data_IF_462268453146
#
_entry.id   IF_462268453146
#
_cell.length_a   1.000
_cell.length_b   1.000
_cell.length_c   1.000
_cell.angle_alpha   90.00
_cell.angle_beta   90.00
_cell.angle_gamma   90.00
#
_symmetry.space_group_name_H-M   'P 1'
#
loop_
_entity.id
_entity.type
_entity.pdbx_description
1 polymer ?
#
# COMPACT_ATOMS: atom_id res chain seq x y z
N UNK A 1 38.47 4.61 38.08
CA UNK A 1 38.82 4.85 36.68
C UNK A 1 38.02 3.14 36.07
N UNK A 2 38.46 2.37 36.58
CA UNK A 2 37.53 1.21 36.44
C UNK A 2 36.09 0.79 36.00
N UNK A 3 35.47 1.27 37.41
CA UNK A 3 34.40 1.53 37.78
C UNK A 3 33.58 2.63 36.64
N UNK A 4 34.04 3.76 36.06
CA UNK A 4 34.03 4.84 35.00
C UNK A 4 33.65 4.31 33.74
N UNK A 5 34.45 3.36 33.52
CA UNK A 5 34.51 2.42 32.58
C UNK A 5 33.76 1.43 31.76
N UNK A 6 33.32 0.79 32.95
CA UNK A 6 31.62 0.34 33.23
C UNK A 6 30.54 0.76 33.10
N UNK A 7 30.58 2.15 33.97
CA UNK A 7 29.23 2.85 33.78
C UNK A 7 29.08 3.27 32.21
N UNK A 8 30.01 3.95 31.36
CA UNK A 8 29.77 4.22 30.14
C UNK A 8 29.64 3.22 28.88
N UNK A 9 29.82 2.20 29.41
CA UNK A 9 29.32 0.48 28.66
C UNK A 9 28.35 0.41 28.65
N UNK A 10 27.41 0.61 30.00
CA UNK A 10 26.27 0.37 30.45
C UNK A 10 24.94 1.26 29.71
N UNK A 11 25.61 2.94 29.29
CA UNK A 11 24.85 3.80 28.60
C UNK A 11 24.71 3.67 26.92
N UNK A 12 25.72 2.88 27.20
CA UNK A 12 26.20 2.97 25.19
C UNK A 12 25.25 1.32 24.89
N UNK A 13 24.71 0.60 25.34
CA UNK A 13 23.49 -0.54 25.19
C UNK A 13 22.51 0.00 24.83
N UNK A 14 21.80 1.18 25.89
CA UNK A 14 20.79 1.32 26.22
C UNK A 14 19.92 2.00 24.80
N UNK A 15 20.98 2.85 24.09
CA UNK A 15 21.26 3.54 23.02
C UNK A 15 20.24 2.88 21.50
N UNK A 16 21.17 1.63 21.53
CA UNK A 16 21.08 0.76 20.53
C UNK A 16 19.20 0.17 20.08
N UNK A 17 18.76 0.10 20.95
CA UNK A 17 17.23 -1.04 21.03
C UNK A 17 16.33 0.44 20.65
N UNK A 18 15.98 1.58 20.57
CA UNK A 18 15.14 2.43 20.14
C UNK A 18 14.70 2.54 18.56
N UNK A 19 16.18 2.01 17.66
CA UNK A 19 15.14 2.14 16.30
C UNK A 19 14.18 1.15 15.87
N UNK A 20 14.09 -0.17 16.39
CA UNK A 20 13.28 -1.02 16.25
C UNK A 20 11.59 -0.74 16.38
N UNK A 21 11.71 -0.25 17.59
CA UNK A 21 10.63 0.46 18.12
C UNK A 21 9.90 1.68 17.14
N UNK A 22 10.75 2.63 16.61
CA UNK A 22 10.62 3.74 15.73
C UNK A 22 9.90 3.27 14.51
N UNK A 23 10.82 2.58 13.67
CA UNK A 23 10.72 1.88 12.82
C UNK A 23 8.84 0.93 12.95
N UNK A 24 8.61 0.15 13.62
CA UNK A 24 6.81 0.29 14.38
C UNK A 24 6.18 0.51 14.36
N UNK A 25 6.58 1.79 15.33
CA UNK A 25 5.28 3.22 15.40
C UNK A 25 4.95 3.52 13.52
N UNK A 26 6.06 3.57 12.68
CA UNK A 26 6.41 4.50 11.53
C UNK A 26 5.31 3.30 10.50
N UNK A 27 5.90 2.41 10.92
CA UNK A 27 4.94 1.47 9.98
C UNK A 27 3.46 1.12 10.36
N UNK A 28 3.47 1.20 11.54
CA UNK A 28 1.66 1.29 12.31
C UNK A 28 0.88 2.87 11.85
N UNK A 29 1.80 3.60 11.54
CA UNK A 29 1.05 4.95 11.30
C UNK A 29 0.85 4.87 9.47
N UNK A 30 1.71 4.72 8.96
CA UNK A 30 1.44 4.60 7.72
C UNK A 30 -0.04 3.45 6.99
N UNK A 31 -0.05 2.06 8.02
CA UNK A 31 -1.27 1.61 8.02
C UNK A 31 -2.18 2.05 8.38
N UNK A 32 -2.43 2.87 9.18
CA UNK A 32 -3.59 3.31 9.57
C UNK A 32 -3.78 4.54 8.82
N UNK A 33 -3.02 5.32 8.24
CA UNK A 33 -3.00 6.70 7.13
C UNK A 33 -4.00 5.65 6.13
N UNK A 34 -3.26 4.61 5.89
CA UNK A 34 -4.01 3.77 4.07
C UNK A 34 -5.24 3.12 3.76
N UNK A 35 -5.44 2.75 5.58
CA UNK A 35 -6.87 2.03 5.69
C UNK A 35 -7.67 3.07 5.58
N UNK A 36 -9.13 2.40 4.53
CA UNK A 36 -10.18 3.23 4.03
C UNK A 36 -10.52 2.53 2.90
N UNK A 37 -11.72 3.45 2.09
CA UNK A 37 -12.27 2.45 1.22
C UNK A 37 -11.65 3.69 0.00
N UNK A 38 -11.72 2.83 -0.55
CA UNK A 38 -11.51 4.05 -2.25
C UNK A 38 -12.21 3.91 -3.46
N UNK A 39 -12.71 4.74 -4.34
CA UNK A 39 -12.80 4.59 -5.92
C UNK A 39 -11.90 5.10 -6.69
N UNK A 40 -11.40 4.26 -7.65
CA UNK A 40 -10.41 3.94 -8.47
C UNK A 40 -10.36 5.14 -9.15
N UNK A 41 -9.72 6.30 -9.89
CA UNK A 41 -10.06 6.88 -10.65
C UNK A 41 -9.56 7.33 -11.35
N UNK A 42 -8.35 6.60 -12.02
CA UNK A 42 -6.68 6.84 -12.90
C UNK A 42 -6.29 5.29 -12.69
N UNK A 43 -5.82 4.76 -14.28
CA UNK A 43 -5.23 3.30 -13.77
C UNK A 43 -3.81 3.84 -15.16
N UNK A 44 -2.32 4.26 -14.74
CA UNK A 44 -1.41 4.09 -15.66
C UNK A 44 -1.66 5.75 -16.87
N UNK A 45 -1.97 6.58 -16.10
CA UNK A 45 -2.32 7.81 -16.46
C UNK A 45 -3.29 7.90 -17.32
N UNK A 46 -4.50 6.60 -17.74
CA UNK A 46 -5.65 6.87 -18.12
C UNK A 46 -6.85 7.12 -17.14
N UNK A 47 -7.64 8.58 -17.46
CA UNK A 47 -8.67 8.61 -16.20
C UNK A 47 -9.88 7.68 -16.64
N UNK A 48 -10.51 6.82 -15.48
CA UNK A 48 -11.03 6.31 -15.60
C UNK A 48 -13.02 7.03 -15.36
N UNK A 49 -13.97 6.34 -16.28
CA UNK A 49 -15.03 6.84 -16.33
C UNK A 49 -16.50 6.32 -15.03
N UNK A 50 -15.83 5.15 -15.03
CA UNK A 50 -16.61 4.00 -14.27
C UNK A 50 -16.44 4.15 -12.63
N UNK A 51 -17.68 4.08 -12.08
CA UNK A 51 -17.57 4.59 -10.67
C UNK A 51 -17.28 3.46 -9.92
N UNK A 52 -17.69 2.12 -10.63
CA UNK A 52 -17.32 0.38 -10.03
C UNK A 52 -16.23 0.01 -9.46
N UNK A 53 -15.14 0.83 -10.28
CA UNK A 53 -14.00 0.43 -9.77
C UNK A 53 -13.61 0.53 -8.15
N UNK A 54 -13.43 -0.44 -7.26
CA UNK A 54 -13.37 0.34 -5.85
C UNK A 54 -11.70 -0.90 -5.44
N UNK A 55 -10.81 -0.22 -4.24
CA UNK A 55 -10.36 -0.91 -3.64
C UNK A 55 -10.22 -0.41 -2.05
N UNK A 56 -9.66 -1.08 -0.86
CA UNK A 56 -10.61 -1.16 0.35
C UNK A 56 -8.94 -1.77 0.84
N UNK A 57 -8.19 -1.17 2.08
CA UNK A 57 -6.89 -1.26 2.74
C UNK A 57 -7.58 -1.31 4.46
N UNK A 58 -7.49 -2.50 5.17
CA UNK A 58 -7.59 -2.92 6.23
C UNK A 58 -6.44 -2.99 7.39
N UNK A 59 -6.42 -2.50 8.10
CA UNK A 59 -4.86 -2.62 9.10
C UNK A 59 -4.90 -3.97 9.86
N UNK A 60 -5.60 -4.23 10.20
CA UNK A 60 -5.95 -5.42 11.12
C UNK A 60 -5.31 -6.36 10.61
N UNK A 61 -5.96 -6.76 9.35
CA UNK A 61 -5.69 -7.88 8.10
C UNK A 61 -4.43 -7.65 7.46
N UNK A 62 -3.94 -6.77 7.03
CA UNK A 62 -3.21 -6.18 6.45
C UNK A 62 -3.55 -6.75 4.70
N UNK A 63 -4.83 -6.29 4.72
CA UNK A 63 -5.38 -7.24 3.35
C UNK A 63 -5.81 -5.74 2.73
N UNK A 64 -5.66 -6.13 1.21
CA UNK A 64 -5.97 -5.09 0.37
C UNK A 64 -7.69 -6.08 -0.69
N UNK A 65 -8.15 -5.44 -0.65
CA UNK A 65 -9.64 -5.91 -1.61
C UNK A 65 -10.54 -4.69 -2.10
N UNK A 66 -11.47 -5.13 -3.03
CA UNK A 66 -12.28 -4.51 -3.78
C UNK A 66 -12.72 -4.99 -5.14
N UNK A 67 -13.07 -4.12 -6.14
CA UNK A 67 -13.62 -4.31 -7.16
C UNK A 67 -13.31 -3.95 -8.94
N UNK A 68 -12.30 -4.86 -9.37
CA UNK A 68 -10.77 -4.50 -10.70
C UNK A 68 -11.65 -4.02 -11.83
N UNK A 69 -13.22 -3.43 -12.27
CA UNK A 69 -14.22 -3.90 -12.92
C UNK A 69 -14.95 -4.76 -13.12
N UNK A 70 -14.48 -6.15 -13.61
CA UNK A 70 -14.90 -7.03 -13.81
C UNK A 70 -15.48 -8.24 -12.69
N UNK A 71 -14.20 -7.90 -11.61
CA UNK A 71 -14.29 -9.16 -10.73
C UNK A 71 -14.16 -8.19 -9.66
N UNK A 72 -14.40 -9.37 -8.22
CA UNK A 72 -14.14 -9.11 -6.89
C UNK A 72 -12.33 -9.57 -6.38
N UNK A 73 -11.91 -8.63 -6.15
CA UNK A 73 -9.81 -9.68 -5.95
C UNK A 73 -10.00 -8.97 -4.10
N UNK A 74 -8.80 -10.16 -4.00
CA UNK A 74 -7.91 -9.80 -2.59
C UNK A 74 -7.03 -10.28 -2.65
N UNK A 75 -5.79 -9.45 -1.51
CA UNK A 75 -4.46 -10.20 -1.31
C UNK A 75 -4.19 -9.23 0.24
N UNK A 76 -3.08 -9.75 0.72
CA UNK A 76 -1.97 -9.49 1.78
C UNK A 76 -1.39 -8.26 0.62
N UNK A 77 -1.05 -6.77 2.23
CA UNK A 77 -0.05 -6.22 1.81
C UNK A 77 0.57 -6.07 2.59
N UNK A 78 2.19 -5.52 2.73
CA UNK A 78 3.11 -4.90 3.55
C UNK A 78 3.54 -3.46 3.75
N UNK A 79 3.38 -3.23 4.79
CA UNK A 79 4.70 -1.79 4.85
C UNK A 79 5.55 -1.92 5.40
N UNK A 80 6.86 -1.22 4.61
CA UNK A 80 8.30 -0.90 5.60
C UNK A 80 8.22 0.39 5.90
N UNK A 81 8.59 0.99 6.45
CA UNK A 81 8.59 2.49 6.32
C UNK A 81 7.54 3.26 5.60
N UNK A 82 7.82 3.27 4.26
CA UNK A 82 7.36 4.42 2.96
C UNK A 82 7.26 3.59 2.13
N UNK A 83 7.69 2.10 1.87
CA UNK A 83 7.58 1.16 0.85
C UNK A 83 6.30 0.67 0.65
N UNK A 84 5.36 0.33 0.19
CA UNK A 84 3.98 -0.43 0.41
C UNK A 84 4.62 -1.75 -0.82
N UNK A 85 4.21 -2.87 -0.16
CA UNK A 85 4.34 -3.86 -0.96
C UNK A 85 2.88 -5.04 -1.36
N UNK A 86 2.12 -4.92 -2.19
CA UNK A 86 1.16 -5.56 -2.46
C UNK A 86 1.79 -7.15 -2.79
N UNK A 87 1.21 -8.05 -2.17
CA UNK A 87 1.39 -9.89 -2.40
C UNK A 87 0.60 -10.44 -3.45
N UNK A 88 0.37 -11.59 -3.51
CA UNK A 88 -0.35 -12.28 -4.33
C UNK A 88 -1.90 -11.74 -4.61
N UNK A 89 -2.16 -11.46 -5.24
CA UNK A 89 -3.41 -11.30 -5.43
C UNK A 89 -4.56 -12.35 -6.04
N UNK A 90 -5.54 -12.66 -5.45
CA UNK A 90 -6.49 -13.31 -6.01
C UNK A 90 -7.75 -12.74 -6.46
N UNK A 91 -8.66 -13.59 -7.33
CA UNK A 91 -9.62 -12.19 -7.87
C UNK A 91 -10.38 -13.91 -8.01
N UNK A 92 -11.96 -13.27 -8.58
CA UNK A 92 -13.06 -13.98 -9.27
C UNK A 92 -12.54 -14.63 -10.54
N UNK A 93 -13.34 -15.27 -11.47
CA UNK A 93 -13.01 -15.80 -12.74
C UNK A 93 -14.50 -15.30 -13.67
N UNK A 94 -15.00 -14.15 -13.48
CA UNK A 94 -15.76 -13.87 -13.95
C UNK A 94 -15.91 -13.38 -15.81
N UNK A 95 -16.25 -13.46 -16.52
CA UNK A 95 -16.16 -13.14 -18.00
C UNK A 95 -17.01 -12.20 -18.32
N UNK A 96 -16.33 -10.37 -18.60
CA UNK A 96 -16.71 -10.07 -19.04
C UNK A 96 -16.33 -9.39 -20.76
N UNK A 97 -16.77 -8.61 -20.93
CA UNK A 97 -16.12 -7.73 -22.25
C UNK A 97 -14.95 -7.50 -22.77
N UNK A 98 -14.45 -7.54 -23.63
CA UNK A 98 -12.92 -7.25 -23.68
C UNK A 98 -11.93 -5.79 -23.26
N UNK A 99 -12.82 -4.81 -23.31
CA UNK A 99 -12.26 -3.85 -22.75
C UNK A 99 -12.47 -3.45 -21.60
N UNK A 100 -13.10 -4.35 -20.63
CA UNK A 100 -13.49 -4.26 -19.16
C UNK A 100 -12.37 -4.97 -18.67
N UNK A 101 -11.87 -6.11 -19.32
CA UNK A 101 -11.18 -7.52 -18.85
C UNK A 101 -9.49 -6.36 -19.19
N UNK A 102 -9.72 -5.71 -20.16
CA UNK A 102 -8.30 -4.99 -20.49
C UNK A 102 -7.69 -4.05 -19.02
N UNK A 103 -8.43 -3.45 -18.70
CA UNK A 103 -8.89 -2.23 -17.42
C UNK A 103 -8.49 -3.27 -16.59
N UNK A 104 -8.59 -4.44 -16.14
CA UNK A 104 -8.87 -5.39 -15.13
C UNK A 104 -7.47 -5.50 -15.19
N UNK A 105 -7.24 -6.30 -15.98
CA UNK A 105 -5.39 -6.37 -16.04
C UNK A 105 -4.41 -5.53 -15.90
N UNK A 106 -4.68 -4.02 -16.05
CA UNK A 106 -3.68 -2.85 -15.88
C UNK A 106 -3.80 -2.46 -14.62
N UNK A 107 -5.04 -2.83 -14.13
CA UNK A 107 -5.49 -2.71 -12.53
C UNK A 107 -4.71 -3.17 -11.65
N UNK A 108 -4.84 -4.92 -11.94
CA UNK A 108 -4.09 -5.91 -11.07
C UNK A 108 -2.41 -5.61 -11.10
N UNK A 109 -2.11 -5.44 -12.51
CA UNK A 109 -0.64 -5.09 -13.06
C UNK A 109 -0.11 -4.19 -11.86
N UNK A 110 -0.67 -2.61 -11.78
CA UNK A 110 -0.41 -1.64 -11.24
C UNK A 110 -0.80 -1.91 -9.89
N UNK A 111 -1.28 -2.62 -8.76
CA UNK A 111 -1.59 -2.99 -7.77
C UNK A 111 0.46 -4.32 -7.25
N UNK A 112 0.10 -4.71 -8.19
CA UNK A 112 1.57 -5.68 -8.11
C UNK A 112 2.97 -5.04 -8.29
N UNK A 113 2.77 -3.82 -9.26
CA UNK A 113 4.11 -2.90 -9.67
C UNK A 113 3.97 -1.76 -8.21
N UNK A 114 3.04 -1.70 -7.24
CA UNK A 114 3.02 -0.40 -6.71
C UNK A 114 4.50 -0.75 -5.87
N UNK A 115 5.13 0.33 -4.85
CA UNK A 115 6.38 0.54 -3.87
C UNK A 115 6.03 1.21 -3.51
N UNK A 116 5.54 2.61 -3.29
CA UNK A 116 5.30 3.19 -2.44
C UNK A 116 3.86 4.17 -2.81
N UNK A 117 3.33 4.67 -2.17
CA UNK A 117 2.01 5.20 -1.68
C UNK A 117 1.92 6.58 -1.28
N UNK A 118 1.12 8.18 -1.57
CA UNK A 118 0.90 9.15 -1.02
C UNK A 118 -0.54 9.06 -0.80
N UNK A 119 -1.34 9.88 0.05
CA UNK A 119 -2.16 10.54 0.37
C UNK A 119 -2.59 11.82 0.77
N UNK A 120 -2.76 13.06 0.00
CA UNK A 120 -3.05 14.28 -0.64
C UNK A 120 -4.52 14.62 -1.03
N UNK A 121 -5.24 15.78 -0.05
CA UNK A 121 -6.60 15.89 -0.73
C UNK A 121 -7.64 14.76 -0.60
N UNK A 122 -7.33 13.82 0.21
CA UNK A 122 -8.54 12.83 0.13
C UNK A 122 -8.19 11.69 -1.48
N UNK A 123 -7.00 11.56 -2.37
CA UNK A 123 -6.54 11.11 -3.18
C UNK A 123 -5.48 10.27 -3.11
N UNK A 124 -5.36 8.85 -2.51
CA UNK A 124 -4.53 8.17 -2.98
C UNK A 124 -3.24 8.35 -3.82
N UNK A 125 -2.43 7.92 -4.13
CA UNK A 125 -1.55 7.85 -5.66
C UNK A 125 -0.79 6.73 -5.03
N UNK A 126 -0.91 5.44 -6.03
CA UNK A 126 0.08 4.46 -6.10
C UNK A 126 1.49 4.76 -7.08
N UNK A 127 2.80 4.39 -6.27
CA UNK A 127 3.70 4.82 -7.45
C UNK A 127 4.62 3.34 -7.56
N UNK A 128 5.25 3.28 -8.33
CA UNK A 128 5.91 2.49 -8.86
C UNK A 128 7.07 2.25 -8.56
N UNK A 129 7.40 0.58 -8.04
CA UNK A 129 8.69 0.60 -7.62
C UNK A 129 9.62 0.35 -8.22
N UNK A 130 9.96 0.60 -9.45
CA UNK A 130 11.09 0.87 -10.59
C UNK A 130 11.44 2.53 -10.88
N UNK A 131 10.28 3.55 -11.22
CA UNK A 131 10.74 4.66 -11.60
C UNK A 131 9.59 5.44 -10.82
N UNK A 132 9.17 5.14 -9.85
CA UNK A 132 7.94 6.36 -8.95
C UNK A 132 7.22 7.14 -10.08
N UNK A 133 6.87 5.91 -10.91
CA UNK A 133 5.75 6.93 -12.14
C UNK A 133 3.92 6.41 -11.68
N UNK A 134 3.16 7.59 -11.65
CA UNK A 134 1.91 7.01 -10.97
C UNK A 134 0.97 5.55 -11.60
N UNK A 135 1.27 4.75 -11.00
CA UNK A 135 0.56 3.69 -11.41
C UNK A 135 -1.23 3.94 -11.27
N UNK A 136 -1.60 4.03 -10.19
CA UNK A 136 -3.14 4.42 -9.58
C UNK A 136 -3.35 5.88 -9.09
N UNK A 137 -4.80 5.84 -9.16
CA UNK A 137 -4.94 7.83 -8.58
C UNK A 137 -6.52 7.01 -7.98
N UNK A 138 -6.56 7.15 -6.87
CA UNK A 138 -8.17 7.07 -6.78
C UNK A 138 -8.35 7.58 -4.87
N UNK A 139 -9.90 8.26 -5.12
CA UNK A 139 -10.86 9.04 -4.05
C UNK A 139 -11.08 8.01 -2.94
N UNK A 140 -10.82 8.90 -1.81
CA UNK A 140 -11.76 8.16 -0.62
C UNK A 140 -12.74 8.49 -0.46
N UNK A 141 -13.36 7.66 0.33
CA UNK A 141 -14.54 7.82 0.91
C UNK A 141 -15.14 8.32 1.66
#
# INVERSE_FOLDING_TARGET
MKKLLLVTALISAVLMTGCNETKKVIETAGTVRLTGNYTVTQITGTPLQSKDMSLSFTALDKMVSGNSGCNTFSGNYSIDVLAISVGQLMATEAYCDEPVMNVERAFMKALKETGSFNIEDNVLSLYSKVDRSVLLKASRK
#
